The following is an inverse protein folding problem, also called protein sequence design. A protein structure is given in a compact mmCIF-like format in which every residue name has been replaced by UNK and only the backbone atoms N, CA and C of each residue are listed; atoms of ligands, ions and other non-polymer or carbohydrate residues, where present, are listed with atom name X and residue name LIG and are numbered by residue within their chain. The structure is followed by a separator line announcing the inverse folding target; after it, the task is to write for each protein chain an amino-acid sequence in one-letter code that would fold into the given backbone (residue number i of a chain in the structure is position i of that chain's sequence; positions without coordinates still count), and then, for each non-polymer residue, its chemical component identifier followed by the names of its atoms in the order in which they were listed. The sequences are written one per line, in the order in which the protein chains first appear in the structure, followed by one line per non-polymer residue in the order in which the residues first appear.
data_IF_477928187543
#
_entry.id   IF_477928187543
#
_cell.length_a   1.000
_cell.length_b   1.000
_cell.length_c   1.000
_cell.angle_alpha   90.00
_cell.angle_beta   90.00
_cell.angle_gamma   90.00
#
_symmetry.space_group_name_H-M   'P 1'
#
loop_
_entity.id
_entity.type
_entity.pdbx_description
1 polymer ?
#
# COMPACT_ATOMS: atom_id res chain seq x y z
N UNK A 1 4.55 -15.16 15.29
CA UNK A 1 4.09 -14.08 15.04
C UNK A 1 4.63 -13.18 15.05
N UNK A 2 4.58 -11.78 13.83
CA UNK A 2 5.39 -10.67 13.36
C UNK A 2 4.78 -9.06 14.07
N UNK A 3 5.71 -8.41 14.69
CA UNK A 3 5.71 -7.24 15.01
C UNK A 3 6.25 -6.83 13.98
N UNK A 4 5.60 -5.44 13.51
CA UNK A 4 6.69 -4.01 12.58
C UNK A 4 6.77 -2.49 13.34
N UNK A 5 8.30 -2.68 14.05
CA UNK A 5 8.88 -1.39 14.49
C UNK A 5 9.47 -0.46 13.48
N UNK A 6 9.39 0.42 14.01
CA UNK A 6 10.65 1.97 13.12
C UNK A 6 11.67 2.44 13.93
N UNK A 7 12.85 2.77 13.66
CA UNK A 7 13.66 3.14 14.63
C UNK A 7 14.21 4.52 14.33
N UNK A 8 14.68 5.67 14.52
CA UNK A 8 15.26 6.65 14.15
C UNK A 8 14.36 7.81 13.94
N UNK A 9 12.76 7.72 14.42
CA UNK A 9 11.94 8.94 14.11
C UNK A 9 11.99 9.87 14.90
N UNK A 10 11.62 11.10 14.36
CA UNK A 10 11.78 12.41 15.14
C UNK A 10 11.27 12.33 16.76
N UNK A 11 11.75 12.90 17.45
CA UNK A 11 12.00 12.67 19.13
C UNK A 11 12.21 11.47 19.99
N UNK A 12 12.23 10.75 18.59
CA UNK A 12 13.27 9.44 19.68
C UNK A 12 14.17 9.09 20.38
N UNK A 13 13.96 8.63 21.72
CA UNK A 13 14.98 8.39 22.72
C UNK A 13 15.15 6.82 23.19
N UNK A 14 16.84 6.55 23.59
CA UNK A 14 17.07 5.14 23.49
C UNK A 14 16.21 4.72 24.66
N UNK A 15 15.51 4.96 25.19
CA UNK A 15 14.41 4.33 25.93
C UNK A 15 13.22 3.74 24.95
N UNK A 16 12.80 4.32 24.12
CA UNK A 16 11.97 4.16 22.81
C UNK A 16 12.33 3.20 22.30
N UNK A 17 13.61 2.76 21.57
CA UNK A 17 14.27 1.98 21.26
C UNK A 17 14.68 0.85 22.17
N UNK A 18 14.34 0.83 23.45
CA UNK A 18 15.13 -0.16 24.60
C UNK A 18 13.31 -0.88 24.64
N UNK A 19 12.41 -0.07 24.26
CA UNK A 19 11.20 -0.27 24.85
C UNK A 19 10.32 -1.40 23.64
N UNK A 20 11.07 -1.57 22.46
CA UNK A 20 10.37 -2.90 21.40
C UNK A 20 11.14 -3.90 21.86
N UNK A 21 12.26 -3.92 22.63
CA UNK A 21 12.36 -5.35 22.92
C UNK A 21 12.07 -5.77 24.16
N UNK A 22 11.06 -4.89 25.31
CA UNK A 22 10.78 -5.26 26.23
C UNK A 22 9.35 -5.51 25.87
N UNK A 23 8.72 -4.42 25.03
CA UNK A 23 7.35 -5.08 24.53
C UNK A 23 7.54 -6.90 23.50
N UNK A 24 8.26 -6.86 23.10
CA UNK A 24 8.46 -8.28 22.61
C UNK A 24 8.56 -9.08 23.40
N UNK A 25 9.70 -9.16 24.50
CA UNK A 25 9.90 -10.30 25.88
C UNK A 25 8.56 -10.08 26.18
N UNK A 26 7.49 -8.73 26.82
CA UNK A 26 6.42 -9.18 27.37
C UNK A 26 5.13 -9.90 26.33
N UNK A 27 5.36 -10.03 25.51
CA UNK A 27 4.01 -10.47 24.17
C UNK A 27 4.67 -12.08 24.20
N UNK A 28 6.02 -12.43 23.92
CA UNK A 28 6.67 -13.25 24.29
C UNK A 28 6.08 -14.34 25.36
N UNK A 29 6.24 -13.88 26.79
CA UNK A 29 5.82 -14.13 27.87
C UNK A 29 4.41 -14.60 28.00
N UNK A 30 3.56 -14.15 27.58
CA UNK A 30 1.99 -14.08 27.55
C UNK A 30 1.85 -15.15 26.40
N UNK A 31 2.18 -15.08 24.53
CA UNK A 31 2.41 -15.97 23.69
C UNK A 31 2.90 -17.70 23.99
N UNK A 32 3.98 -17.64 25.26
CA UNK A 32 4.23 -18.91 25.75
C UNK A 32 3.23 -19.48 27.02
N UNK A 33 2.50 -18.82 27.38
CA UNK A 33 1.40 -19.17 28.63
C UNK A 33 0.27 -20.00 27.71
N UNK A 34 0.42 -19.46 26.23
CA UNK A 34 -0.69 -20.50 25.49
C UNK A 34 -0.10 -21.11 24.59
N UNK A 35 1.08 -21.14 24.44
CA UNK A 35 1.80 -22.05 23.40
C UNK A 35 3.03 -21.85 23.68
N UNK A 36 3.55 -23.18 24.14
CA UNK A 36 5.19 -23.38 24.85
C UNK A 36 5.99 -23.80 23.62
N UNK A 37 5.62 -23.49 22.48
CA UNK A 37 6.18 -23.37 20.83
C UNK A 37 5.97 -21.74 20.38
N UNK A 38 5.91 -20.94 21.02
CA UNK A 38 5.91 -19.65 21.09
C UNK A 38 6.73 -18.45 20.63
N UNK A 39 6.65 -18.07 19.54
CA UNK A 39 8.29 -17.28 18.95
C UNK A 39 7.37 -16.15 18.00
N UNK A 40 8.44 -14.80 18.56
CA UNK A 40 7.80 -13.74 17.83
C UNK A 40 9.08 -13.23 17.42
N UNK A 41 9.13 -12.45 16.10
CA UNK A 41 9.66 -12.00 15.20
C UNK A 41 9.32 -10.43 15.17
N UNK A 42 10.54 -9.83 15.16
CA UNK A 42 10.67 -8.30 15.55
C UNK A 42 11.11 -7.58 14.32
N UNK A 43 10.32 -7.43 13.19
CA UNK A 43 10.68 -6.12 11.92
C UNK A 43 10.62 -4.83 12.37
N UNK A 44 12.48 -4.47 12.40
CA UNK A 44 12.89 -3.43 12.44
C UNK A 44 13.46 -2.66 11.05
N UNK A 45 12.56 -1.06 10.70
CA UNK A 45 13.13 -0.56 9.70
C UNK A 45 13.52 0.88 10.69
N UNK A 46 14.59 1.58 9.68
CA UNK A 46 14.53 2.55 10.29
C UNK A 46 13.46 3.77 9.52
N UNK A 47 13.49 4.77 10.19
CA UNK A 47 13.22 6.16 9.39
C UNK A 47 13.63 6.89 7.89
N UNK A 48 12.72 6.69 6.98
CA UNK A 48 13.20 7.28 5.87
C UNK A 48 11.68 8.50 6.06
N UNK A 49 11.97 9.70 5.77
CA UNK A 49 11.39 10.83 5.64
C UNK A 49 10.84 10.84 4.09
N UNK A 50 9.68 10.82 4.01
CA UNK A 50 8.91 10.64 2.59
C UNK A 50 8.08 12.00 1.93
N UNK A 51 8.22 12.22 0.91
CA UNK A 51 7.91 12.91 0.17
C UNK A 51 6.22 12.98 0.35
N UNK A 52 5.80 14.30 0.42
CA UNK A 52 4.06 14.34 1.20
C UNK A 52 3.71 13.91 2.38
N UNK A 53 4.62 13.31 3.07
CA UNK A 53 4.59 13.62 4.60
C UNK A 53 4.73 14.52 5.86
N UNK A 54 4.23 14.66 6.44
CA UNK A 54 4.73 16.08 7.46
C UNK A 54 5.68 15.51 8.40
N UNK A 55 6.60 14.55 8.15
CA UNK A 55 8.12 14.80 8.24
C UNK A 55 8.98 14.74 7.34
N UNK A 56 8.46 15.01 6.28
CA UNK A 56 9.42 15.46 4.85
C UNK A 56 10.52 16.60 5.16
N UNK A 57 10.23 17.17 6.02
CA UNK A 57 11.57 17.77 6.73
C UNK A 57 12.71 17.46 7.70
N UNK A 58 12.36 16.84 7.99
CA UNK A 58 12.99 16.07 9.36
C UNK A 58 14.56 15.38 8.47
N UNK A 59 14.98 15.18 9.47
CA UNK A 59 15.94 14.59 8.88
C UNK A 59 16.46 13.36 9.22
N UNK A 60 16.76 12.12 8.44
CA UNK A 60 17.27 10.80 8.66
C UNK A 60 18.48 10.52 9.38
N UNK A 61 18.22 9.65 10.78
CA UNK A 61 19.45 9.04 11.02
C UNK A 61 20.83 8.70 10.54
N UNK A 62 21.84 9.23 10.66
CA UNK A 62 22.90 8.37 9.70
C UNK A 62 23.30 6.83 9.76
N UNK A 63 23.86 6.77 9.39
CA UNK A 63 24.08 5.16 8.85
C UNK A 63 24.68 4.76 10.29
N UNK A 64 25.64 5.18 10.96
CA UNK A 64 26.63 5.26 12.07
C UNK A 64 25.88 4.53 13.36
N UNK A 65 24.21 5.99 13.35
CA UNK A 65 23.17 5.82 14.23
C UNK A 65 22.49 4.79 14.35
N UNK A 66 21.95 4.51 13.27
CA UNK A 66 21.02 3.20 13.06
C UNK A 66 21.24 1.79 13.15
N UNK A 67 23.04 1.84 13.01
CA UNK A 67 23.61 0.76 13.49
C UNK A 67 23.98 0.44 15.05
N UNK A 68 23.99 1.85 15.42
CA UNK A 68 24.19 1.88 16.99
C UNK A 68 22.99 1.26 17.70
N UNK A 69 21.69 2.29 17.32
CA UNK A 69 20.23 1.25 17.72
C UNK A 69 19.81 0.34 17.69
N UNK A 70 20.43 -0.12 16.36
CA UNK A 70 19.72 -1.55 16.49
C UNK A 70 21.02 -2.79 16.77
N UNK A 71 21.87 -2.71 17.17
CA UNK A 71 23.36 -3.04 18.20
C UNK A 71 22.46 -2.86 19.71
N UNK A 72 21.74 -1.70 20.04
CA UNK A 72 21.13 -1.86 21.38
C UNK A 72 20.19 -2.64 21.64
N UNK A 73 19.20 -2.73 20.68
CA UNK A 73 18.27 -3.87 20.75
C UNK A 73 18.56 -4.79 20.49
N UNK A 74 19.46 -5.38 19.89
CA UNK A 74 20.40 -7.19 19.91
C UNK A 74 20.52 -7.29 20.54
N UNK A 75 21.73 -6.56 21.70
CA UNK A 75 21.72 -6.59 23.06
C UNK A 75 20.92 -6.83 23.66
N UNK A 76 19.93 -6.14 24.08
CA UNK A 76 18.69 -6.34 24.91
C UNK A 76 18.04 -7.82 24.60
N UNK A 77 17.83 -8.47 23.39
CA UNK A 77 17.50 -9.73 23.06
C UNK A 77 18.17 -10.79 23.55
N UNK A 78 17.14 -11.28 25.05
CA UNK A 78 18.28 -12.49 25.15
C UNK A 78 18.17 -13.98 25.09
N UNK A 79 17.11 -14.39 24.36
CA UNK A 79 16.17 -15.04 24.00
C UNK A 79 16.45 -15.40 22.67
N UNK A 80 16.48 -16.99 22.34
CA UNK A 80 16.57 -17.31 20.99
C UNK A 80 14.55 -17.39 20.65
N UNK A 81 14.03 -17.09 21.14
CA UNK A 81 12.52 -17.22 20.75
C UNK A 81 11.96 -15.57 19.82
N UNK A 82 12.94 -14.47 20.35
CA UNK A 82 12.45 -13.56 20.14
C UNK A 82 13.71 -13.13 18.92
N UNK A 83 13.18 -13.31 17.68
CA UNK A 83 13.77 -13.22 16.65
C UNK A 83 13.65 -11.54 15.94
N UNK A 84 15.24 -10.54 16.27
CA UNK A 84 15.08 -9.40 15.53
C UNK A 84 15.57 -9.72 13.82
N UNK A 85 14.73 -8.95 12.95
CA UNK A 85 14.65 -9.04 11.04
C UNK A 85 14.82 -7.56 11.31
N UNK A 86 15.99 -7.17 11.21
CA UNK A 86 16.03 -5.36 10.93
C UNK A 86 16.76 -5.47 9.52
N UNK A 87 15.67 -4.25 8.92
CA UNK A 87 16.16 -3.84 7.64
C UNK A 87 18.08 -3.81 7.36
N UNK A 88 18.68 -3.86 6.66
CA UNK A 88 19.84 -3.07 6.51
C UNK A 88 20.02 -1.71 6.39
N UNK A 89 20.67 -1.14 7.59
CA UNK A 89 20.88 0.38 7.37
C UNK A 89 21.22 1.11 6.02
N UNK A 90 22.00 0.46 5.08
CA UNK A 90 22.76 0.55 3.82
C UNK A 90 21.73 0.64 2.95
N UNK A 91 20.67 -0.17 2.94
CA UNK A 91 19.48 -0.27 1.87
C UNK A 91 18.24 1.00 2.42
N UNK A 92 18.21 1.13 3.31
CA UNK A 92 17.90 2.13 4.09
C UNK A 92 18.34 3.48 3.98
N UNK A 93 19.97 3.49 4.00
CA UNK A 93 20.43 4.79 3.63
C UNK A 93 20.05 5.40 2.05
N UNK A 94 20.16 4.42 1.25
CA UNK A 94 19.55 4.41 -0.27
C UNK A 94 18.42 4.77 -0.63
N UNK A 95 17.21 3.98 0.00
CA UNK A 95 16.17 4.51 0.33
C UNK A 95 16.15 6.16 0.69
N UNK A 96 16.93 6.32 1.42
CA UNK A 96 16.89 7.51 2.00
C UNK A 96 17.03 8.89 0.88
N UNK A 97 18.62 8.28 0.00
CA UNK A 97 18.74 9.16 -0.88
C UNK A 97 17.76 9.40 -1.98
N UNK A 98 17.25 8.65 -2.35
CA UNK A 98 16.17 8.61 -3.53
C UNK A 98 15.30 8.56 -2.73
N UNK A 99 14.48 8.78 -2.02
CA UNK A 99 13.42 9.46 -1.89
C UNK A 99 13.18 10.68 -1.61
N UNK A 100 14.31 11.84 -1.27
CA UNK A 100 14.52 13.02 -1.30
C UNK A 100 15.44 13.76 -2.85
N UNK A 101 15.12 12.86 -3.51
CA UNK A 101 15.80 12.61 -4.83
C UNK A 101 15.60 13.99 -6.08
N UNK A 102 16.58 14.70 -6.10
CA UNK A 102 16.41 15.52 -7.37
C UNK A 102 16.92 15.45 -8.81
N UNK A 103 17.10 16.12 -9.48
CA UNK A 103 17.93 15.81 -11.29
C UNK A 103 18.97 15.38 -11.49
N UNK A 104 20.16 15.84 -10.23
CA UNK A 104 20.90 14.83 -9.99
C UNK A 104 21.48 13.71 -9.86
N UNK A 105 20.40 13.51 -9.05
CA UNK A 105 20.62 11.65 -9.04
C UNK A 105 20.15 10.57 -9.96
N UNK A 106 19.86 11.31 -10.70
CA UNK A 106 19.71 10.86 -11.85
C UNK A 106 20.92 9.83 -12.52
N UNK A 107 21.74 10.52 -12.86
CA UNK A 107 23.28 10.38 -13.02
C UNK A 107 23.50 9.41 -11.98
N UNK A 108 23.77 9.35 -11.20
CA UNK A 108 24.20 8.64 -9.74
C UNK A 108 23.43 7.19 -10.23
N UNK A 109 22.16 7.16 -10.16
CA UNK A 109 21.60 5.93 -10.77
C UNK A 109 21.98 5.31 -12.08
N UNK A 110 22.43 6.13 -13.11
CA UNK A 110 23.26 5.29 -14.43
C UNK A 110 24.28 4.69 -13.97
N UNK A 111 25.12 5.80 -13.46
CA UNK A 111 26.60 5.52 -12.92
C UNK A 111 26.85 4.13 -11.80
N UNK A 112 26.00 4.06 -10.85
CA UNK A 112 25.91 2.82 -10.49
C UNK A 112 25.41 1.69 -10.99
N UNK A 113 24.26 1.54 -12.04
CA UNK A 113 24.20 0.74 -12.59
C UNK A 113 25.43 0.34 -13.95
N UNK A 114 26.29 1.10 -14.31
CA UNK A 114 27.08 1.14 -15.24
C UNK A 114 28.24 0.01 -14.57
N UNK A 115 28.49 0.30 -13.20
CA UNK A 115 29.26 -0.23 -12.10
C UNK A 115 28.46 -1.95 -11.78
N UNK A 116 27.10 -1.84 -12.02
CA UNK A 116 26.76 -3.33 -12.22
C UNK A 116 25.79 -3.82 -10.88
N UNK A 117 25.46 -2.09 -10.22
CA UNK A 117 24.61 -2.39 -9.05
C UNK A 117 22.97 -2.62 -9.74
N UNK A 118 22.92 -4.26 -9.48
CA UNK A 118 21.49 -4.82 -10.04
C UNK A 118 20.72 -5.67 -8.40
N UNK A 119 19.71 -5.23 -8.40
CA UNK A 119 18.73 -6.23 -7.53
C UNK A 119 19.39 -6.01 -6.21
N UNK A 120 19.69 -4.77 -5.95
CA UNK A 120 19.87 -3.83 -4.85
C UNK A 120 18.88 -3.65 -3.26
N UNK A 121 17.88 -4.31 -4.00
CA UNK A 121 16.33 -4.16 -2.83
C UNK A 121 16.40 -5.34 -2.21
N UNK A 122 17.38 -6.95 -3.16
CA UNK A 122 17.75 -7.64 -1.96
C UNK A 122 18.58 -7.74 -1.27
N UNK A 123 19.02 -8.02 0.37
CA UNK A 123 20.23 -8.05 0.91
C UNK A 123 21.08 -8.71 0.04
N UNK A 124 21.29 -9.64 -0.52
CA UNK A 124 22.26 -10.39 -1.11
C UNK A 124 22.89 -10.01 -2.51
N UNK A 125 21.88 -9.01 -3.13
CA UNK A 125 22.43 -8.22 -4.02
C UNK A 125 22.59 -6.99 -4.08
N UNK A 126 22.73 -6.20 -2.70
CA UNK A 126 23.49 -4.95 -2.76
C UNK A 126 24.86 -4.90 -2.27
N UNK A 127 25.05 -4.02 -3.90
CA UNK A 127 26.19 -3.87 -3.80
C UNK A 127 27.09 -2.38 -3.29
N UNK A 128 26.62 -1.83 -2.11
CA UNK A 128 26.86 -0.72 -0.99
C UNK A 128 27.94 -0.07 -1.60
N UNK A 129 29.13 -0.72 -1.79
CA UNK A 129 30.30 0.27 -2.18
C UNK A 129 30.39 0.80 -3.20
N UNK A 130 29.85 -0.30 -4.14
CA UNK A 130 29.59 0.63 -5.38
C UNK A 130 29.01 1.92 -6.18
N UNK A 131 27.72 1.99 -4.98
CA UNK A 131 27.13 2.96 -4.95
C UNK A 131 27.96 4.06 -4.26
N UNK A 132 28.99 4.01 -3.56
CA UNK A 132 30.43 4.97 -2.54
C UNK A 132 31.08 5.68 -3.95
N UNK A 133 30.88 4.86 -4.61
CA UNK A 133 31.98 5.10 -5.56
C UNK A 133 31.27 6.07 -6.79
N UNK A 134 29.82 5.61 -6.91
CA UNK A 134 29.52 5.98 -7.88
C UNK A 134 29.10 7.40 -7.65
N UNK A 135 28.47 8.02 -6.36
CA UNK A 135 28.31 9.01 -5.84
C UNK A 135 29.64 9.90 -5.64
N UNK A 136 30.37 9.37 -5.11
CA UNK A 136 32.00 10.18 -5.46
C UNK A 136 32.46 10.66 -6.90
N UNK A 137 32.32 9.69 -7.91
CA UNK A 137 32.34 10.01 -9.10
C UNK A 137 31.33 11.09 -9.69
N UNK A 138 30.21 11.06 -9.13
CA UNK A 138 29.11 11.99 -9.31
C UNK A 138 28.94 13.25 -8.70
N UNK A 139 30.20 13.29 -8.28
CA UNK A 139 30.19 14.83 -7.46
C UNK A 139 29.08 14.84 -6.48
N UNK A 140 28.02 13.64 -5.83
CA UNK A 140 26.95 14.03 -4.80
C UNK A 140 27.11 13.62 -3.43
N UNK A 141 26.97 14.77 -2.53
CA UNK A 141 27.04 14.13 -1.29
C UNK A 141 26.38 13.64 -0.25
N UNK A 142 26.04 12.41 -0.22
CA UNK A 142 24.66 12.12 0.47
C UNK A 142 24.53 12.64 1.56
N UNK A 143 25.22 13.34 2.57
CA UNK A 143 24.67 14.14 3.49
C UNK A 143 23.25 14.90 3.59
N UNK A 144 23.78 15.70 2.31
CA UNK A 144 22.80 16.92 1.63
C UNK A 144 21.52 16.62 1.50
N UNK A 145 21.23 15.01 1.12
CA UNK A 145 19.82 14.40 0.98
C UNK A 145 19.24 13.79 2.06
N UNK A 146 20.00 12.93 3.27
CA UNK A 146 19.39 12.16 4.56
C UNK A 146 19.48 12.63 5.57
N UNK A 147 20.72 14.33 5.84
CA UNK A 147 21.34 13.88 7.36
C UNK A 147 21.09 15.39 7.90
N UNK A 148 20.45 16.28 6.51
CA UNK A 148 20.19 17.72 7.49
C UNK A 148 18.55 17.74 6.70
N UNK A 149 18.37 18.94 8.17
CA UNK A 149 16.92 19.29 8.31
C UNK A 149 16.62 20.34 7.19
N UNK A 150 15.46 19.91 6.38
CA UNK A 150 14.88 21.22 5.89
C UNK A 150 14.31 22.44 6.24
N UNK A 151 13.84 23.40 6.06
CA UNK A 151 13.22 24.56 6.25
C UNK A 151 11.94 24.82 5.64
N UNK A 152 10.86 25.16 6.24
CA UNK A 152 9.33 25.04 5.75
C UNK A 152 9.50 25.90 4.60
N UNK A 153 9.95 26.87 4.15
CA UNK A 153 10.04 27.65 3.07
C UNK A 153 10.68 27.27 2.04
N UNK A 154 11.83 26.27 2.22
CA UNK A 154 12.59 25.79 1.10
C UNK A 154 11.76 24.62 0.07
N UNK A 155 12.64 25.09 -1.22
CA UNK A 155 11.61 24.27 -2.30
C UNK A 155 12.42 23.23 -2.37
N UNK A 156 10.96 22.26 -2.14
CA UNK A 156 11.56 20.74 -2.45
C UNK A 156 11.16 20.45 -3.65
N UNK A 157 12.11 19.16 -3.90
CA UNK A 157 12.07 18.74 -5.51
C UNK A 157 10.48 18.34 -5.80
N UNK A 158 9.70 17.74 -5.39
CA UNK A 158 8.48 17.22 -5.45
C UNK A 158 7.42 18.39 -5.11
N UNK A 159 7.75 19.62 -5.08
CA UNK A 159 6.80 20.90 -4.98
C UNK A 159 6.12 21.00 -6.02
N UNK A 160 6.98 20.52 -7.05
CA UNK A 160 5.65 21.14 -8.74
C UNK A 160 4.71 19.84 -8.99
N UNK A 161 4.43 18.74 -7.89
CA UNK A 161 3.61 18.04 -8.05
C UNK A 161 2.41 18.36 -7.24
N UNK A 162 1.17 17.90 -7.69
CA UNK A 162 0.16 18.13 -7.41
C UNK A 162 -0.85 16.92 -6.84
N UNK A 163 -0.89 17.17 -5.12
CA UNK A 163 -1.44 15.37 -4.53
C UNK A 163 -2.57 16.28 -3.66
N UNK A 164 -3.48 17.02 -4.35
CA UNK A 164 -4.74 17.44 -3.05
C UNK A 164 -3.85 17.96 -2.12
N UNK A 165 -3.02 17.74 -1.45
CA UNK A 165 -2.76 18.18 0.27
C UNK A 165 -1.78 19.62 -0.08
N UNK A 166 -2.30 20.32 0.87
CA UNK A 166 -1.12 21.57 0.66
C UNK A 166 -0.18 21.40 1.78
N UNK A 167 0.94 22.01 0.92
CA UNK A 167 2.28 21.89 1.72
C UNK A 167 2.16 22.57 3.55
N UNK A 168 1.32 23.66 3.22
CA UNK A 168 1.06 24.71 4.78
C UNK A 168 0.51 23.35 5.77
N UNK A 169 -0.33 22.79 5.41
CA UNK A 169 -1.30 21.60 6.16
C UNK A 169 -0.16 20.42 6.57
N UNK A 170 0.67 20.03 5.68
CA UNK A 170 1.60 19.24 5.84
C UNK A 170 2.78 19.94 6.67
N UNK A 171 3.24 20.97 7.08
CA UNK A 171 3.81 21.58 7.96
C UNK A 171 3.40 22.23 9.39
N UNK A 172 1.71 22.04 9.22
CA UNK A 172 0.91 22.22 10.66
C UNK A 172 0.59 20.90 11.72
N UNK A 173 0.31 19.80 10.49
CA UNK A 173 0.49 18.33 10.86
C UNK A 173 1.77 17.99 11.97
N UNK A 174 2.95 18.68 10.98
CA UNK A 174 4.33 18.36 11.51
C UNK A 174 4.51 19.11 12.83
N UNK A 175 4.29 20.47 13.06
CA UNK A 175 4.19 20.98 14.56
C UNK A 175 3.08 20.25 15.39
N UNK A 176 1.84 20.15 14.70
CA UNK A 176 0.95 19.29 16.09
C UNK A 176 1.68 18.19 16.38
N UNK A 177 2.48 16.97 15.60
CA UNK A 177 3.26 16.16 15.74
C UNK A 177 4.03 16.08 17.14
N UNK A 178 5.04 17.16 16.83
CA UNK A 178 6.15 17.28 17.47
C UNK A 178 5.87 17.63 19.02
N UNK A 179 4.96 18.62 19.02
CA UNK A 179 3.71 18.98 20.32
C UNK A 179 2.86 17.73 21.01
N UNK A 180 2.46 17.01 20.10
CA UNK A 180 2.35 15.28 20.77
C UNK A 180 0.72 16.17 20.87
N UNK A 181 0.48 16.72 19.84
CA UNK A 181 -1.16 17.22 19.84
C UNK A 181 -2.20 16.46 19.33
N UNK A 182 -3.50 16.09 19.81
CA UNK A 182 -4.51 15.38 19.73
C UNK A 182 -5.67 15.42 18.60
N UNK A 183 -5.25 14.61 17.54
CA UNK A 183 -5.88 15.06 15.54
C UNK A 183 -7.25 14.07 16.18
N UNK A 184 -8.30 14.76 15.84
CA UNK A 184 -9.70 14.11 15.33
C UNK A 184 -10.04 13.03 14.60
N UNK A 185 -10.69 12.46 14.76
CA UNK A 185 -10.92 11.51 13.71
C UNK A 185 -11.78 12.24 12.70
N UNK A 186 -10.82 12.22 11.23
CA UNK A 186 -12.24 13.02 10.17
C UNK A 186 -13.04 12.31 9.80
N UNK A 187 -13.65 11.43 10.03
CA UNK A 187 -14.99 10.53 10.09
C UNK A 187 -16.04 11.31 10.74
N UNK A 188 -15.34 11.90 12.16
CA UNK A 188 -16.65 12.05 12.97
C UNK A 188 -16.54 13.74 13.55
N UNK A 189 -15.07 13.88 13.23
CA UNK A 189 -15.04 15.76 13.53
C UNK A 189 -13.74 16.29 12.60
N UNK A 190 -13.20 17.30 12.88
CA UNK A 190 -12.12 18.40 11.88
C UNK A 190 -12.48 17.26 10.23
N UNK A 191 -12.25 17.50 9.62
CA UNK A 191 -11.59 17.21 7.82
C UNK A 191 -10.28 17.49 8.12
N UNK A 192 -9.28 16.52 7.66
CA UNK A 192 -8.25 16.19 7.25
C UNK A 192 -7.43 16.80 6.34
N UNK A 193 -8.23 17.17 5.02
CA UNK A 193 -7.81 18.25 3.84
C UNK A 193 -7.44 17.33 2.81
N UNK A 194 -7.56 15.65 3.00
CA UNK A 194 -6.93 15.31 2.30
C UNK A 194 -7.52 15.03 0.69
N UNK A 195 -8.15 15.52 0.32
CA UNK A 195 -8.94 16.03 -1.02
C UNK A 195 -9.20 14.93 -1.56
N UNK A 196 -9.67 13.81 -0.67
CA UNK A 196 -10.47 12.54 -1.36
C UNK A 196 -11.91 12.88 -1.39
N UNK A 197 -12.82 13.87 -0.27
CA UNK A 197 -14.04 13.64 0.21
C UNK A 197 -14.49 14.83 0.46
N UNK A 198 -15.44 15.69 -0.87
CA UNK A 198 -16.28 17.06 -1.00
C UNK A 198 -17.18 17.41 0.02
N UNK A 199 -17.63 16.09 0.97
CA UNK A 199 -19.09 15.92 1.68
C UNK A 199 -20.28 16.39 0.59
N UNK A 200 -19.79 16.45 -0.26
CA UNK A 200 -21.44 16.62 -1.45
C UNK A 200 -21.67 15.69 -1.85
N UNK A 201 -20.97 14.97 -3.04
CA UNK A 201 -21.23 13.84 -3.44
C UNK A 201 -20.30 12.74 -3.29
N UNK A 202 -18.93 12.78 -2.12
CA UNK A 202 -18.33 11.88 -1.97
C UNK A 202 -18.34 12.01 -0.41
N UNK A 203 -18.40 11.23 0.79
CA UNK A 203 -18.80 11.39 1.90
C UNK A 203 -18.00 10.35 3.00
N UNK A 204 -17.50 10.14 4.12
CA UNK A 204 -16.76 8.75 4.76
C UNK A 204 -18.09 8.19 5.03
N UNK A 205 -18.47 6.96 4.93
CA UNK A 205 -19.78 6.21 5.64
C UNK A 205 -18.76 5.55 6.62
N UNK A 206 -18.69 6.23 8.57
CA UNK A 206 -18.67 5.51 9.29
C UNK A 206 -19.36 4.23 9.57
N UNK A 207 -18.57 3.38 10.07
CA UNK A 207 -19.88 2.48 10.57
C UNK A 207 -20.03 2.77 12.26
N UNK A 208 -21.66 2.91 12.38
CA UNK A 208 -22.13 3.03 13.34
C UNK A 208 -21.90 2.17 14.38
N UNK A 209 -21.76 1.85 15.63
CA UNK A 209 -21.55 0.83 16.41
C UNK A 209 -22.81 0.58 16.93
N UNK A 210 -23.74 -0.41 16.90
CA UNK A 210 -25.18 -1.02 17.57
C UNK A 210 -25.15 -0.50 19.13
N UNK A 211 -26.28 0.50 18.66
CA UNK A 211 -26.53 1.27 20.21
C UNK A 211 -27.57 0.28 20.96
N UNK A 212 -27.22 0.03 22.23
CA UNK A 212 -27.97 -1.00 23.21
C UNK A 212 -28.43 0.53 24.07
N UNK A 213 -29.89 0.14 24.71
CA UNK A 213 -30.93 0.50 26.21
C UNK A 213 -30.30 -0.30 26.75
N UNK A 214 -30.92 0.06 28.22
CA UNK A 214 -30.47 0.18 29.13
C UNK A 214 -30.86 -1.30 29.68
N UNK A 215 -31.70 -1.74 29.43
CA UNK A 215 -32.10 -3.32 29.08
C UNK A 215 -31.09 -4.19 27.78
N UNK A 216 -30.39 -3.69 27.42
CA UNK A 216 -29.17 -4.47 26.07
C UNK A 216 -29.95 -4.89 25.18
N UNK A 217 -30.91 -4.22 24.92
CA UNK A 217 -31.78 -4.12 23.06
C UNK A 217 -31.39 -3.18 23.03
N UNK A 218 -31.29 -3.88 21.44
CA UNK A 218 -30.69 -3.00 20.34
C UNK A 218 -31.83 -1.99 19.71
N UNK A 219 -31.49 -0.73 20.20
CA UNK A 219 -32.09 0.65 19.79
C UNK A 219 -32.54 0.45 18.50
N UNK A 220 -33.48 0.69 17.77
CA UNK A 220 -34.32 0.31 16.41
C UNK A 220 -34.55 1.75 15.78
N UNK A 221 -32.86 2.61 15.50
CA UNK A 221 -33.35 3.69 14.93
C UNK A 221 -34.40 3.45 13.14
N UNK A 222 -35.25 4.75 13.18
CA UNK A 222 -36.00 4.97 12.21
C UNK A 222 -35.01 6.08 11.48
N UNK A 223 -33.76 5.75 11.10
CA UNK A 223 -33.14 6.58 9.92
C UNK A 223 -34.00 7.42 8.83
N UNK A 224 -33.72 8.99 9.17
CA UNK A 224 -34.93 9.62 7.90
C UNK A 224 -34.18 10.18 6.89
N UNK A 225 -32.65 9.95 6.80
CA UNK A 225 -32.32 9.60 5.59
C UNK A 225 -32.49 8.11 5.17
N UNK A 226 -32.93 7.80 3.80
CA UNK A 226 -32.68 6.19 3.50
C UNK A 226 -31.54 6.09 3.39
N UNK A 227 -30.89 5.93 4.61
CA UNK A 227 -29.95 4.53 4.64
C UNK A 227 -30.72 3.87 3.92
N UNK A 228 -30.44 3.51 2.61
CA UNK A 228 -30.36 2.39 1.90
C UNK A 228 -29.73 1.26 2.73
N UNK A 229 -30.99 0.26 3.53
CA UNK A 229 -30.96 -0.39 4.45
C UNK A 229 -29.06 -1.09 3.57
N UNK A 230 -28.30 -1.29 4.65
CA UNK A 230 -26.69 -2.30 4.87
C UNK A 230 -27.68 -3.05 3.79
N UNK A 231 -27.58 -3.32 2.58
CA UNK A 231 -27.60 -4.30 1.49
C UNK A 231 -26.92 -5.17 1.85
N UNK A 232 -26.55 -5.74 3.12
CA UNK A 232 -25.22 -7.01 2.62
C UNK A 232 -25.09 -7.23 1.36
N UNK A 233 -24.37 -6.51 0.74
CA UNK A 233 -23.67 -7.20 -1.07
C UNK A 233 -24.16 -8.22 -1.00
N UNK A 234 -25.30 -8.07 -2.12
CA UNK A 234 -25.95 -9.72 -2.23
C UNK A 234 -25.16 -10.52 -2.74
N UNK A 235 -24.77 -11.49 -1.78
CA UNK A 235 -23.34 -12.19 -2.33
C UNK A 235 -23.75 -12.54 -3.44
N UNK A 236 -22.63 -12.66 -4.69
CA UNK A 236 -22.87 -12.35 -5.98
C UNK A 236 -23.49 -13.97 -6.32
N UNK A 237 -25.03 -14.25 -6.24
CA UNK A 237 -25.61 -15.17 -6.08
C UNK A 237 -24.42 -16.00 -6.73
N UNK A 238 -24.32 -16.72 -5.00
CA UNK A 238 -23.23 -18.22 -5.48
C UNK A 238 -24.47 -18.79 -5.68
N UNK A 239 -24.64 -19.89 -6.40
CA UNK A 239 -25.45 -20.78 -6.70
C UNK A 239 -25.58 -22.10 -5.84
N UNK A 240 -26.15 -21.55 -4.45
CA UNK A 240 -26.52 -22.87 -3.49
C UNK A 240 -27.74 -23.25 -4.32
N UNK A 241 -27.65 -23.95 -5.21
CA UNK A 241 -28.25 -25.25 -5.44
C UNK A 241 -27.91 -26.08 -4.41
N UNK A 242 -29.01 -26.78 -3.72
CA UNK A 242 -28.94 -27.88 -2.85
C UNK A 242 -27.83 -28.60 -3.26
N UNK A 243 -26.84 -29.10 -2.58
CA UNK A 243 -25.71 -30.03 -2.70
C UNK A 243 -24.81 -29.84 -3.77
N UNK A 244 -23.56 -29.39 -3.15
CA UNK A 244 -22.05 -29.17 -3.35
C UNK A 244 -21.50 -28.86 -4.89
N UNK A 245 -22.75 -29.04 -5.58
CA UNK A 245 -22.57 -28.46 -7.42
C UNK A 245 -21.85 -27.39 -7.78
N UNK A 246 -20.82 -27.04 -7.83
CA UNK A 246 -20.09 -25.85 -8.86
C UNK A 246 -20.97 -25.63 -10.32
N UNK A 247 -21.34 -24.84 -10.20
CA UNK A 247 -22.18 -24.86 -12.21
C UNK A 247 -20.65 -24.07 -12.56
N UNK A 248 -20.34 -24.87 -13.42
CA UNK A 248 -19.39 -23.97 -14.49
C UNK A 248 -19.14 -22.37 -14.53
N UNK A 249 -20.25 -22.00 -14.53
CA UNK A 249 -20.55 -21.00 -14.75
C UNK A 249 -20.08 -20.54 -16.61
N UNK A 250 -20.13 -19.27 -16.99
CA UNK A 250 -19.75 -18.76 -18.46
C UNK A 250 -17.64 -18.26 -18.55
N UNK A 251 -17.11 -18.75 -19.01
CA UNK A 251 -15.86 -18.35 -19.32
C UNK A 251 -16.02 -17.70 -20.54
N UNK A 252 -15.41 -15.92 -20.46
CA UNK A 252 -15.38 -15.14 -21.68
C UNK A 252 -13.88 -15.01 -21.72
N UNK A 253 -12.81 -15.21 -23.03
CA UNK A 253 -11.44 -14.89 -22.84
C UNK A 253 -11.49 -13.32 -23.53
N UNK A 254 -11.05 -12.43 -22.84
CA UNK A 254 -10.84 -11.37 -23.51
C UNK A 254 -9.71 -10.70 -23.90
N UNK A 255 -9.67 -10.34 -25.00
CA UNK A 255 -8.42 -9.69 -25.73
C UNK A 255 -8.18 -8.40 -25.15
N UNK A 256 -7.44 -7.66 -24.53
CA UNK A 256 -7.13 -6.39 -24.68
C UNK A 256 -5.89 -5.64 -25.09
N UNK A 257 -5.81 -4.39 -25.08
CA UNK A 257 -4.67 -3.48 -25.47
C UNK A 257 -4.27 -2.37 -24.14
N UNK A 258 -2.86 -2.58 -23.89
CA UNK A 258 -2.84 -1.53 -22.43
C UNK A 258 -2.00 -0.91 -23.48
N UNK A 259 -2.35 0.57 -23.94
CA UNK A 259 -1.23 1.82 -24.53
C UNK A 259 -1.32 2.79 -24.13
N UNK A 260 -0.59 4.32 -24.24
CA UNK A 260 -0.43 5.34 -23.66
C UNK A 260 -0.04 5.47 -22.82
N UNK A 261 -0.74 6.45 -21.78
CA UNK A 261 -0.28 6.54 -20.37
C UNK A 261 -0.69 5.18 -19.57
N UNK A 262 -1.46 4.42 -19.92
CA UNK A 262 -1.99 2.88 -19.07
C UNK A 262 -1.08 1.94 -19.31
N UNK A 263 0.20 2.56 -20.22
CA UNK A 263 1.36 1.13 -20.06
C UNK A 263 1.84 1.65 -19.20
N UNK A 264 1.65 2.97 -18.28
CA UNK A 264 2.21 3.40 -16.74
C UNK A 264 2.07 2.46 -15.70
N UNK A 265 0.65 1.58 -15.71
CA UNK A 265 0.39 0.96 -14.94
C UNK A 265 0.56 -0.39 -14.77
N UNK A 266 1.40 -0.51 -13.36
CA UNK A 266 1.36 -1.43 -12.95
C UNK A 266 0.36 -3.11 -12.96
N UNK A 267 1.04 -4.04 -12.97
CA UNK A 267 -0.05 -4.92 -13.00
C UNK A 267 -1.35 -5.61 -12.21
N UNK A 268 -0.62 -4.91 -10.95
CA UNK A 268 -2.24 -5.12 -9.73
C UNK A 268 -2.71 -3.97 -10.10
N UNK A 269 -2.23 -2.67 -10.67
CA UNK A 269 -3.30 -1.36 -10.91
C UNK A 269 -4.06 -2.09 -12.01
N UNK A 270 -3.68 -2.19 -12.59
CA UNK A 270 -4.52 -2.92 -14.21
C UNK A 270 -5.36 -3.98 -13.31
N UNK A 271 -5.02 -4.91 -13.18
CA UNK A 271 -6.06 -5.90 -11.88
C UNK A 271 -7.07 -5.36 -11.35
N UNK A 272 -6.82 -4.14 -10.35
CA UNK A 272 -8.28 -3.41 -10.08
C UNK A 272 -8.59 -2.62 -10.78
N UNK A 273 -8.40 -1.83 -12.04
CA UNK A 273 -8.90 -1.32 -13.17
C UNK A 273 -9.94 -2.15 -13.78
N UNK A 274 -9.09 -3.82 -14.58
CA UNK A 274 -10.64 -4.46 -14.39
C UNK A 274 -11.72 -4.90 -13.98
N UNK A 275 -11.09 -5.04 -12.62
CA UNK A 275 -12.16 -5.43 -11.62
C UNK A 275 -13.13 -4.21 -11.30
N UNK A 276 -12.84 -2.79 -11.56
CA UNK A 276 -13.68 -1.46 -11.20
C UNK A 276 -14.39 -1.44 -12.75
N UNK A 277 -13.74 -1.59 -13.51
CA UNK A 277 -14.72 -1.20 -14.74
C UNK A 277 -15.60 -3.02 -14.92
N UNK A 278 -15.51 -4.10 -14.47
CA UNK A 278 -16.17 -5.14 -14.49
C UNK A 278 -18.22 -5.02 -13.52
N UNK A 279 -17.32 -3.58 -12.65
CA UNK A 279 -18.38 -3.72 -11.54
C UNK A 279 -19.06 -2.33 -12.17
N UNK A 280 -18.81 -1.47 -12.30
CA UNK A 280 -18.91 -0.42 -13.36
C UNK A 280 -19.92 -0.67 -14.48
N UNK A 281 -19.82 -1.94 -15.00
CA UNK A 281 -20.44 -2.70 -15.99
C UNK A 281 -21.43 -3.66 -15.85
N UNK A 282 -21.58 -3.69 -14.29
CA UNK A 282 -22.38 -4.05 -14.02
C UNK A 282 -22.73 -5.75 -14.32
N UNK A 283 -21.44 -6.38 -14.85
CA UNK A 283 -21.16 -7.44 -15.26
C UNK A 283 -21.26 -8.33 -14.17
N UNK A 284 -22.05 -9.64 -14.40
CA UNK A 284 -23.02 -10.98 -13.24
C UNK A 284 -21.31 -11.66 -13.02
N UNK A 285 -20.02 -11.30 -12.34
CA UNK A 285 -19.02 -11.38 -12.26
C UNK A 285 -19.11 -12.93 -10.90
N UNK A 286 -18.28 -13.97 -11.44
CA UNK A 286 -18.67 -15.01 -10.23
C UNK A 286 -17.55 -14.46 -9.33
N UNK A 287 -17.83 -14.77 -8.10
CA UNK A 287 -16.71 -14.69 -6.99
C UNK A 287 -16.06 -16.10 -6.48
N UNK A 288 -14.83 -16.15 -6.01
CA UNK A 288 -14.50 -17.00 -4.89
C UNK A 288 -14.95 -17.29 -3.43
N UNK A 289 -14.64 -18.23 -3.00
CA UNK A 289 -15.51 -18.74 -1.94
C UNK A 289 -15.00 -18.57 -0.17
N UNK A 290 -13.94 -18.01 -0.65
CA UNK A 290 -13.17 -17.73 0.33
C UNK A 290 -13.54 -16.78 1.52
N UNK A 291 -12.85 -16.28 2.93
CA UNK A 291 -13.37 -15.87 3.44
C UNK A 291 -13.22 -14.34 3.31
N UNK A 292 -12.73 -13.60 1.94
CA UNK A 292 -12.90 -12.28 0.95
C UNK A 292 -12.91 -13.08 -0.45
N UNK A 293 -14.19 -13.42 -0.55
CA UNK A 293 -14.63 -13.51 -1.84
C UNK A 293 -14.36 -12.31 -2.71
N UNK A 294 -13.17 -12.94 -3.75
CA UNK A 294 -12.59 -12.04 -4.99
C UNK A 294 -13.92 -12.01 -6.38
N UNK A 295 -13.75 -11.16 -7.10
CA UNK A 295 -13.79 -11.41 -8.47
C UNK A 295 -13.13 -12.38 -9.22
N UNK A 296 -13.87 -13.39 -9.75
CA UNK A 296 -12.90 -14.90 -10.16
C UNK A 296 -12.43 -14.33 -11.91
N UNK A 297 -11.68 -13.24 -12.08
CA UNK A 297 -11.15 -12.83 -13.21
C UNK A 297 -9.14 -13.42 -13.33
N UNK A 298 -9.09 -13.76 -14.11
CA UNK A 298 -7.75 -14.96 -14.42
C UNK A 298 -7.13 -14.00 -15.25
N UNK A 299 -5.68 -13.43 -15.02
CA UNK A 299 -4.90 -12.88 -15.93
C UNK A 299 -3.92 -13.89 -16.13
N UNK A 300 -3.09 -13.86 -17.56
CA UNK A 300 -1.69 -14.13 -18.09
C UNK A 300 -1.10 -13.57 -17.04
N UNK A 301 0.43 -13.45 -17.70
CA UNK A 301 1.78 -13.03 -17.44
C UNK A 301 1.68 -11.27 -16.35
N UNK A 302 2.39 -11.28 -15.60
CA UNK A 302 2.39 -9.46 -15.06
C UNK A 302 2.67 -8.99 -16.42
N UNK A 303 2.42 -7.54 -16.74
CA UNK A 303 2.24 -7.24 -17.89
C UNK A 303 3.36 -6.06 -17.51
N UNK A 304 4.53 -6.12 -18.06
CA UNK A 304 5.63 -4.95 -17.85
C UNK A 304 5.04 -3.38 -17.46
N UNK A 305 5.81 -2.90 -16.56
CA UNK A 305 5.66 -1.20 -16.43
C UNK A 305 6.09 -0.44 -17.41
N UNK A 306 5.39 0.38 -18.15
CA UNK A 306 6.13 1.24 -19.26
C UNK A 306 5.87 0.86 -20.25
N UNK A 307 5.34 -0.60 -20.67
CA UNK A 307 5.25 -1.17 -21.89
C UNK A 307 4.09 -1.40 -22.25
N UNK A 308 3.57 -0.64 -23.86
CA UNK A 308 2.35 -1.15 -24.60
C UNK A 308 2.14 -2.98 -24.56
N UNK A 309 1.20 -3.50 -24.16
CA UNK A 309 0.86 -4.40 -24.58
C UNK A 309 -0.50 -4.96 -25.10
N UNK A 310 -0.42 -6.22 -25.99
CA UNK A 310 -1.68 -6.85 -26.28
C UNK A 310 -2.02 -8.03 -25.63
N UNK A 311 -2.76 -8.73 -24.90
CA UNK A 311 -2.76 -9.85 -24.13
C UNK A 311 -4.08 -10.10 -23.47
N UNK A 312 -4.58 -11.01 -22.94
CA UNK A 312 -5.85 -11.99 -23.02
C UNK A 312 -6.01 -11.88 -21.66
N UNK A 313 -7.51 -11.86 -20.80
CA UNK A 313 -7.37 -12.52 -19.11
C UNK A 313 -8.91 -13.28 -19.55
N UNK A 314 -8.90 -14.23 -18.95
CA UNK A 314 -10.38 -14.75 -18.53
C UNK A 314 -11.23 -14.47 -17.66
N UNK A 315 -12.92 -13.77 -17.75
CA UNK A 315 -13.50 -13.74 -17.19
C UNK A 315 -14.48 -14.66 -16.89
N UNK A 316 -14.95 -14.86 -15.74
CA UNK A 316 -15.98 -15.65 -15.46
C UNK A 316 -16.99 -15.23 -14.76
N UNK A 317 -18.41 -15.64 -15.52
CA UNK A 317 -19.68 -14.92 -14.81
C UNK A 317 -20.42 -16.11 -14.81
N UNK A 318 -21.53 -15.61 -13.83
CA UNK A 318 -22.45 -16.46 -12.97
C UNK A 318 -23.94 -16.77 -14.28
N UNK A 319 -24.22 -15.78 -15.18
CA UNK A 319 -24.77 -15.88 -16.58
C UNK A 319 -24.25 -15.23 -17.75
N UNK A 320 -24.65 -16.31 -18.46
CA UNK A 320 -24.56 -15.69 -20.19
C UNK A 320 -24.67 -14.22 -20.49
N UNK A 321 -23.86 -13.98 -21.35
CA UNK A 321 -23.98 -12.34 -21.89
C UNK A 321 -23.88 -12.51 -23.08
N UNK A 322 -24.26 -11.77 -24.07
CA UNK A 322 -23.68 -11.63 -25.46
C UNK A 322 -22.05 -10.99 -25.66
N UNK A 323 -21.30 -11.45 -26.15
CA UNK A 323 -19.87 -11.05 -26.13
C UNK A 323 -20.34 -9.92 -26.84
N UNK A 324 -21.07 -9.17 -27.89
CA UNK A 324 -21.21 -7.79 -28.11
C UNK A 324 -21.30 -6.74 -27.18
N UNK A 325 -22.54 -7.32 -26.28
CA UNK A 325 -22.84 -6.56 -25.33
C UNK A 325 -21.89 -6.55 -23.77
N UNK A 326 -20.97 -7.85 -23.60
CA UNK A 326 -20.12 -7.87 -22.69
C UNK A 326 -19.02 -6.67 -23.31
N UNK A 327 -18.31 -6.88 -24.73
CA UNK A 327 -17.65 -5.76 -25.18
C UNK A 327 -17.65 -4.15 -25.22
N UNK A 328 -19.41 -3.92 -25.31
CA UNK A 328 -19.42 -2.42 -25.50
C UNK A 328 -19.69 -2.13 -23.86
N UNK A 329 -20.60 -3.04 -23.09
CA UNK A 329 -20.04 -2.66 -21.97
C UNK A 329 -19.41 -2.34 -20.99
N UNK A 330 -18.26 -3.05 -21.01
CA UNK A 330 -16.51 -2.83 -20.60
C UNK A 330 -15.71 -1.86 -21.09
N UNK A 331 -15.95 -1.79 -22.72
CA UNK A 331 -15.28 -0.57 -23.47
C UNK A 331 -15.61 0.48 -23.16
N UNK A 332 -16.93 0.96 -22.55
CA UNK A 332 -17.61 1.99 -22.00
C UNK A 332 -17.17 2.68 -20.40
N UNK A 333 -16.48 1.32 -19.78
CA UNK A 333 -16.32 2.38 -18.30
C UNK A 333 -14.54 1.39 -18.20
N UNK A 334 -13.77 1.14 -19.38
CA UNK A 334 -12.53 0.92 -19.60
C UNK A 334 -11.56 2.67 -19.06
N UNK A 335 -10.80 3.03 -18.13
CA UNK A 335 -10.18 3.64 -18.49
C UNK A 335 -9.39 4.31 -19.86
N UNK A 336 -9.76 5.40 -20.43
CA UNK A 336 -8.48 5.36 -21.54
C UNK A 336 -6.96 5.00 -21.74
N UNK A 337 -7.04 4.32 -22.65
CA UNK A 337 -5.40 3.60 -23.15
C UNK A 337 -5.81 2.27 -22.78
N UNK A 338 -6.48 2.06 -21.71
CA UNK A 338 -7.20 0.21 -21.76
C UNK A 338 -8.24 -0.06 -23.01
N UNK A 339 -8.79 -0.93 -23.54
CA UNK A 339 -9.80 -1.12 -24.60
C UNK A 339 -9.48 -2.85 -24.81
N UNK A 340 -10.52 -3.49 -25.05
CA UNK A 340 -11.26 -4.79 -25.13
C UNK A 340 -10.84 -4.87 -27.16
N UNK A 341 -10.10 -5.75 -27.25
CA UNK A 341 -9.83 -5.57 -29.21
C UNK A 341 -11.25 -6.02 -30.14
N UNK A 342 -12.15 -7.14 -29.49
CA UNK A 342 -12.62 -7.38 -29.90
C UNK A 342 -13.86 -8.33 -28.92
N UNK A 343 -15.08 -8.66 -29.40
CA UNK A 343 -16.45 -9.37 -28.88
C UNK A 343 -15.36 -10.09 -28.15
N UNK A 344 -15.71 -10.32 -26.64
CA UNK A 344 -14.97 -11.80 -25.78
C UNK A 344 -15.56 -13.10 -26.18
N UNK A 345 -14.48 -13.97 -26.50
CA UNK A 345 -15.16 -15.08 -26.97
C UNK A 345 -15.39 -16.18 -25.61
N UNK A 346 -16.67 -17.26 -26.05
CA UNK A 346 -16.75 -17.92 -24.88
C UNK A 346 -16.07 -19.08 -24.90
N UNK A 347 -14.90 -19.88 -23.89
CA UNK A 347 -14.34 -20.60 -24.17
C UNK A 347 -15.02 -21.46 -23.19
N UNK A 348 -15.68 -21.67 -22.27
CA UNK A 348 -16.34 -22.65 -21.60
C UNK A 348 -17.73 -22.20 -21.46
N UNK A 349 -19.04 -23.09 -22.27
CA UNK A 349 -20.25 -23.11 -21.91
C UNK A 349 -20.14 -23.99 -20.60
N UNK A 350 -21.89 -24.00 -19.88
CA UNK A 350 -21.98 -24.62 -18.96
C UNK A 350 -21.99 -25.93 -19.10
#
# INVERSE_FOLDING_TARGET
MKFYFMIGLPTETDEDVSAIAQLGQKVLTEGLRQNRKAEINLGVSAFVPKPFTPFQWEPQNSLAETHQKLNRLRSQIRTRRLHLKPHKPETTYLEGIFARGDRPLAKLIVRAWEKGCRFDEWDEGLKFHLWREAWEECGIDPHFYVERRRGREERLPWDHLFIDMKKEWLWEEYEASVQAAFVDDCSTGKCSVCGVCDYKEVRNRAYELPRYDAAGKLEKRKTTTEVRAYIPPVPPVSLRGGQGEIHPGFSYQCTYTKSGPASLLSHLEFVDHIRRAAARAELPVKFSQGFHPQPRISFGNASPVGCEVSDSFTIHLLRSVKPEDLYQHFNQTLPDGIRLLAPPVLISPP
#
